data_IF_750266952649
#
_entry.id   IF_750266952649
#
_cell.length_a   1.000
_cell.length_b   1.000
_cell.length_c   1.000
_cell.angle_alpha   90.00
_cell.angle_beta   90.00
_cell.angle_gamma   90.00
#
_symmetry.space_group_name_H-M   'P 1'
#
loop_
_entity.id
_entity.type
_entity.pdbx_description
1 polymer ?
#
# COMPACT_ATOMS: atom_id res chain seq x y z
N UNK A 1 18.40 40.19 12.99
CA UNK A 1 17.59 39.74 11.62
C UNK A 1 16.90 38.92 12.20
N UNK A 2 15.49 38.95 11.77
CA UNK A 2 14.73 37.74 12.08
C UNK A 2 14.16 37.27 10.89
N UNK A 3 14.60 35.62 11.22
CA UNK A 3 14.29 34.69 10.21
C UNK A 3 13.35 34.06 10.89
N UNK A 4 11.93 34.32 9.96
CA UNK A 4 10.88 33.88 10.56
C UNK A 4 10.29 32.82 9.30
N UNK A 5 10.75 31.34 9.81
CA UNK A 5 10.38 30.43 9.07
C UNK A 5 9.54 30.43 9.25
N UNK A 6 8.46 30.61 8.19
CA UNK A 6 7.00 30.16 7.70
C UNK A 6 6.97 28.65 6.96
N UNK A 7 7.33 27.56 7.63
CA UNK A 7 7.18 26.42 7.52
C UNK A 7 5.92 25.55 7.96
N UNK A 8 4.84 25.89 7.44
CA UNK A 8 3.48 24.95 7.53
C UNK A 8 3.77 23.86 6.43
N UNK A 9 4.89 23.27 6.95
CA UNK A 9 5.06 22.14 6.22
C UNK A 9 3.44 20.98 6.39
N UNK A 10 2.70 20.71 5.57
CA UNK A 10 1.60 20.06 5.45
C UNK A 10 2.59 18.38 6.17
N UNK A 11 2.33 17.89 7.04
CA UNK A 11 2.89 16.69 7.93
C UNK A 11 2.12 15.79 7.59
N UNK A 12 1.50 15.60 6.25
CA UNK A 12 0.71 14.32 5.50
C UNK A 12 2.15 14.53 4.09
N UNK A 13 2.90 13.18 4.04
CA UNK A 13 3.27 12.67 2.28
C UNK A 13 1.78 12.04 2.03
N UNK A 14 0.96 13.48 1.39
CA UNK A 14 0.32 12.90 0.45
C UNK A 14 0.89 11.87 -0.20
N UNK A 15 0.17 10.12 -0.13
CA UNK A 15 1.30 9.38 -1.00
C UNK A 15 0.31 9.37 -2.51
N UNK A 16 1.10 9.52 -3.28
CA UNK A 16 1.09 10.18 -5.10
C UNK A 16 0.03 8.67 -5.40
N UNK A 17 -1.08 9.05 -5.63
CA UNK A 17 -2.47 7.55 -5.97
C UNK A 17 -1.89 6.57 -6.84
N UNK A 18 -0.90 7.09 -7.80
CA UNK A 18 -0.28 6.52 -8.49
C UNK A 18 1.15 5.53 -8.05
N UNK A 19 1.92 6.02 -6.97
CA UNK A 19 2.96 4.97 -6.17
C UNK A 19 2.22 4.01 -5.28
N UNK A 20 0.95 4.00 -4.83
CA UNK A 20 -0.08 3.58 -4.22
C UNK A 20 -0.26 2.06 -5.20
N UNK A 21 -0.86 2.46 -6.34
CA UNK A 21 -1.41 1.70 -6.94
C UNK A 21 -0.13 0.93 -7.71
N UNK A 22 1.03 1.09 -8.47
CA UNK A 22 2.48 1.03 -8.38
C UNK A 22 2.52 -0.02 -7.01
N UNK A 23 2.81 0.12 -6.16
CA UNK A 23 2.87 -0.76 -4.84
C UNK A 23 1.74 -2.10 -4.69
N UNK A 24 0.65 -1.69 -4.92
CA UNK A 24 0.07 -3.14 -4.77
C UNK A 24 0.08 -4.07 -5.91
N UNK A 25 0.27 -3.62 -7.38
CA UNK A 25 0.78 -4.38 -8.69
C UNK A 25 1.29 -4.75 -8.38
N UNK A 26 3.08 -4.25 -8.06
CA UNK A 26 4.31 -5.54 -7.11
C UNK A 26 4.31 -5.91 -6.00
N UNK A 27 2.87 -5.94 -4.99
CA UNK A 27 3.10 -6.66 -3.88
C UNK A 27 2.18 -8.21 -4.78
N UNK A 28 0.97 -7.79 -5.68
CA UNK A 28 0.65 -9.04 -6.31
C UNK A 28 1.75 -9.91 -7.52
N UNK A 29 2.55 -9.42 -8.05
CA UNK A 29 3.60 -9.81 -8.60
C UNK A 29 4.60 -10.91 -7.34
N UNK A 30 5.17 -9.80 -6.58
CA UNK A 30 6.00 -10.86 -5.37
C UNK A 30 5.11 -12.16 -4.89
N UNK A 31 3.18 -11.71 -4.43
CA UNK A 31 2.93 -13.17 -4.22
C UNK A 31 2.48 -13.80 -4.88
N UNK A 32 2.37 -13.74 -6.24
CA UNK A 32 2.38 -14.50 -7.12
C UNK A 32 3.54 -15.72 -7.87
N UNK A 33 4.85 -15.21 -7.44
CA UNK A 33 6.34 -15.67 -7.54
C UNK A 33 6.12 -16.29 -6.49
N UNK A 34 5.97 -16.42 -5.13
CA UNK A 34 6.28 -16.57 -3.85
C UNK A 34 5.13 -18.06 -3.83
N UNK A 35 3.63 -17.80 -4.36
CA UNK A 35 2.85 -19.03 -4.53
C UNK A 35 3.25 -19.98 -5.72
N UNK A 36 4.18 -19.40 -6.62
CA UNK A 36 4.32 -20.60 -7.03
C UNK A 36 5.94 -20.88 -7.24
N UNK A 37 6.48 -20.47 -6.70
CA UNK A 37 7.92 -21.27 -6.01
C UNK A 37 7.55 -22.04 -4.63
N UNK A 38 6.18 -21.92 -3.73
CA UNK A 38 5.79 -23.17 -3.09
C UNK A 38 5.23 -23.67 -3.75
N UNK A 39 4.62 -24.27 -5.11
CA UNK A 39 4.27 -25.20 -5.31
C UNK A 39 5.41 -26.21 -6.08
N UNK A 40 6.01 -25.59 -6.48
CA UNK A 40 7.07 -26.35 -6.94
C UNK A 40 8.22 -26.59 -5.99
N UNK A 41 8.56 -26.21 -4.78
CA UNK A 41 9.24 -27.21 -3.79
C UNK A 41 8.95 -28.62 -3.59
N UNK A 42 10.11 -29.45 -2.94
CA UNK A 42 9.97 -30.64 -2.89
C UNK A 42 9.39 -31.02 -1.04
N UNK A 43 9.24 -32.30 -0.99
CA UNK A 43 8.46 -32.50 0.54
C UNK A 43 9.72 -32.60 1.63
N UNK A 44 11.02 -32.17 1.01
CA UNK A 44 12.04 -32.16 1.63
C UNK A 44 12.47 -30.79 2.02
N UNK A 45 12.14 -29.94 1.29
CA UNK A 45 12.09 -28.48 1.19
C UNK A 45 11.47 -27.85 2.56
N UNK A 46 11.33 -28.25 4.03
CA UNK A 46 10.68 -28.39 5.11
C UNK A 46 11.41 -26.40 5.55
N UNK A 47 12.27 -26.16 5.60
CA UNK A 47 12.47 -25.22 5.91
C UNK A 47 12.28 -23.95 4.58
N UNK A 48 12.70 -24.17 3.24
CA UNK A 48 12.17 -23.46 2.43
C UNK A 48 10.74 -22.67 2.46
N UNK A 49 10.11 -23.98 2.44
CA UNK A 49 8.24 -23.89 2.77
C UNK A 49 8.10 -22.92 3.64
N UNK A 50 8.60 -22.99 5.26
CA UNK A 50 8.06 -22.11 6.19
C UNK A 50 8.32 -20.91 5.74
N UNK A 51 9.75 -20.79 5.17
CA UNK A 51 10.10 -19.26 5.13
C UNK A 51 9.22 -18.85 3.65
N UNK A 52 9.12 -19.49 2.88
CA UNK A 52 8.12 -18.70 1.73
C UNK A 52 6.93 -18.68 2.40
N UNK A 53 6.18 -19.61 3.28
CA UNK A 53 4.67 -19.34 3.66
C UNK A 53 4.42 -17.89 4.51
N UNK A 54 6.15 -17.99 5.38
CA UNK A 54 6.19 -16.45 6.07
C UNK A 54 6.11 -15.43 5.26
N UNK A 55 7.08 -15.33 4.56
CA UNK A 55 7.16 -14.45 3.20
C UNK A 55 5.57 -13.75 2.65
N UNK A 56 5.33 -15.05 2.03
CA UNK A 56 4.02 -14.71 1.65
C UNK A 56 2.48 -14.41 2.58
N UNK A 57 2.31 -14.75 3.61
CA UNK A 57 2.05 -14.25 4.62
C UNK A 57 2.05 -12.33 5.13
N UNK A 58 3.43 -12.55 5.04
CA UNK A 58 3.64 -10.56 5.09
C UNK A 58 3.61 -9.97 4.37
N UNK A 59 3.32 -10.84 2.55
CA UNK A 59 3.04 -9.70 1.42
C UNK A 59 1.89 -9.94 1.07
N UNK A 60 0.69 -10.35 1.93
CA UNK A 60 -0.53 -10.59 1.70
C UNK A 60 -1.28 -9.36 2.98
N UNK A 61 -0.67 -9.42 4.03
CA UNK A 61 -0.75 -8.46 4.90
C UNK A 61 -0.43 -6.61 4.49
N UNK A 62 0.38 -7.03 4.08
CA UNK A 62 1.10 -5.84 3.43
C UNK A 62 -0.21 -5.16 2.32
N UNK A 63 -0.18 -5.88 1.70
CA UNK A 63 -1.67 -5.88 0.16
C UNK A 63 -2.42 -5.38 0.92
N UNK A 64 -3.14 -5.86 2.28
CA UNK A 64 -4.45 -5.73 2.74
C UNK A 64 -4.19 -4.29 3.26
N UNK A 65 -3.40 -3.67 3.53
CA UNK A 65 -3.04 -2.41 4.77
C UNK A 65 -3.01 -1.44 3.24
N UNK A 66 -2.34 -1.55 2.02
CA UNK A 66 -2.48 -0.64 1.02
C UNK A 66 -3.94 -0.81 0.53
N UNK A 67 -4.11 -2.00 0.05
CA UNK A 67 -5.94 -1.68 -0.16
C UNK A 67 -6.37 -0.90 0.38
N UNK A 68 -6.72 -1.25 1.97
CA UNK A 68 -7.38 -0.04 3.06
C UNK A 68 -7.08 1.11 2.69
N UNK A 69 -5.62 1.35 2.50
CA UNK A 69 -5.16 3.35 2.34
C UNK A 69 -6.00 3.45 1.24
N UNK A 70 -6.09 2.91 0.12
CA UNK A 70 -6.84 2.75 -1.18
C UNK A 70 -8.06 3.31 -1.43
N UNK A 71 -8.69 2.68 -0.49
CA UNK A 71 -10.47 2.70 0.27
C UNK A 71 -10.76 3.94 0.51
N UNK A 72 -9.93 4.44 1.94
CA UNK A 72 -9.58 5.69 2.24
C UNK A 72 -9.62 6.46 1.58
N UNK A 73 -8.22 6.88 0.61
CA UNK A 73 -8.57 7.80 -0.22
C UNK A 73 -9.06 8.38 -1.35
N UNK A 74 -9.96 7.02 -1.73
CA UNK A 74 -11.09 7.21 -2.63
C UNK A 74 -12.18 7.82 -1.93
N UNK A 75 -12.61 7.34 -0.53
CA UNK A 75 -13.53 8.15 0.43
C UNK A 75 -13.71 9.43 0.66
N UNK A 76 -12.13 9.46 1.02
CA UNK A 76 -11.83 10.91 0.82
C UNK A 76 -11.94 12.27 -0.20
N UNK A 77 -11.92 11.48 -1.65
CA UNK A 77 -11.97 12.28 -2.28
C UNK A 77 -13.29 12.20 -2.60
N UNK A 78 -13.90 11.22 -2.73
CA UNK A 78 -15.62 11.57 -3.24
C UNK A 78 -16.26 12.24 -2.05
N UNK A 79 -15.75 12.60 -0.58
CA UNK A 79 -16.42 13.26 0.52
C UNK A 79 -16.43 15.02 -0.09
N UNK A 80 -14.85 15.20 -0.76
CA UNK A 80 -14.18 16.52 -1.54
C UNK A 80 -15.51 16.74 -2.56
N UNK A 81 -15.88 15.87 -3.25
CA UNK A 81 -16.65 16.16 -4.37
C UNK A 81 -18.15 16.93 -4.35
N UNK A 82 -18.74 16.11 -2.99
CA UNK A 82 -19.88 16.43 -2.96
C UNK A 82 -20.41 18.22 -2.30
N UNK A 83 -19.32 18.91 -1.91
CA UNK A 83 -19.39 19.96 -1.53
C UNK A 83 -19.96 21.08 -2.13
N UNK A 84 -21.46 21.14 -1.92
CA UNK A 84 -21.94 22.52 -2.97
C UNK A 84 -21.19 23.80 -2.54
N UNK A 85 -21.23 24.89 -3.64
CA UNK A 85 -20.88 26.07 -3.66
C UNK A 85 -21.26 27.25 -2.38
N UNK A 86 -20.35 27.55 -1.90
CA UNK A 86 -20.91 28.86 -0.76
C UNK A 86 -22.03 29.46 -1.71
N UNK A 87 -23.42 29.81 -1.69
CA UNK A 87 -24.28 30.53 -2.33
C UNK A 87 -23.74 32.09 -1.33
N UNK A 88 -23.25 32.85 -2.17
CA UNK A 88 -23.08 34.36 -2.08
C UNK A 88 -24.17 35.17 -2.12
#
# INVERSE_FOLDING_TARGET
MTFTDKRKRSRLPSVEPDLLDQGIIQLNMEIQILSDWLKNLDADDKEQQISYRDMLQSRREMLRSLELQKAELDTARQSRSTKPPPKH
#
